data_IF_657630598431
#
_entry.id   IF_657630598431
#
_cell.length_a   1.000
_cell.length_b   1.000
_cell.length_c   1.000
_cell.angle_alpha   90.00
_cell.angle_beta   90.00
_cell.angle_gamma   90.00
#
_symmetry.space_group_name_H-M   'P 1'
#
loop_
_entity.id
_entity.type
_entity.pdbx_description
1 polymer ?
#
# COMPACT_ATOMS: atom_id res chain seq x y z
N UNK A 1 -49.18 18.86 22.34
CA UNK A 1 -48.59 17.39 21.55
C UNK A 1 -49.16 15.99 20.96
N UNK A 2 -49.17 16.16 19.44
CA UNK A 2 -50.02 15.46 19.28
C UNK A 2 -50.16 13.62 18.89
N UNK A 3 -50.99 13.00 19.44
CA UNK A 3 -50.62 11.41 20.08
C UNK A 3 -50.04 10.81 18.50
N UNK A 4 -50.41 11.70 17.54
CA UNK A 4 -49.55 10.61 16.43
C UNK A 4 -48.20 10.83 16.01
N UNK A 5 -47.95 11.79 16.60
CA UNK A 5 -46.07 12.28 16.23
C UNK A 5 -45.24 11.13 17.35
N UNK A 6 -45.53 10.45 18.28
CA UNK A 6 -44.78 9.78 18.94
C UNK A 6 -44.17 8.77 18.30
N UNK A 7 -45.32 7.96 17.45
CA UNK A 7 -44.43 6.56 16.61
C UNK A 7 -43.24 7.28 15.34
N UNK A 8 -43.40 8.51 15.31
CA UNK A 8 -42.58 8.88 13.69
C UNK A 8 -41.32 9.30 14.56
N UNK A 9 -41.44 10.19 16.37
CA UNK A 9 -40.36 10.25 16.78
C UNK A 9 -39.48 9.22 17.14
N UNK A 10 -40.10 7.80 17.70
CA UNK A 10 -39.71 6.95 18.04
C UNK A 10 -39.13 6.25 16.62
N UNK A 11 -39.16 5.91 15.64
CA UNK A 11 -38.92 5.42 14.33
C UNK A 11 -37.33 6.30 14.38
N UNK A 12 -37.44 7.66 14.14
CA UNK A 12 -36.48 8.57 13.78
C UNK A 12 -34.93 7.97 14.45
N UNK A 13 -35.53 7.63 15.95
CA UNK A 13 -34.37 7.88 16.75
C UNK A 13 -34.10 6.23 16.81
N UNK A 14 -35.12 5.41 16.37
CA UNK A 14 -34.19 4.03 16.31
C UNK A 14 -33.17 3.78 14.60
N UNK A 15 -33.36 4.70 13.44
CA UNK A 15 -32.58 4.77 12.54
C UNK A 15 -31.57 6.16 13.03
N UNK A 16 -31.64 6.88 13.45
CA UNK A 16 -30.60 7.43 13.56
C UNK A 16 -29.47 6.80 14.71
N UNK A 17 -30.00 5.65 15.37
CA UNK A 17 -28.81 5.30 15.76
C UNK A 17 -28.19 4.16 15.06
N UNK A 18 -28.75 3.67 14.05
CA UNK A 18 -28.44 2.54 13.23
C UNK A 18 -27.38 3.33 12.64
N UNK A 19 -27.81 4.31 11.87
CA UNK A 19 -26.68 5.58 11.26
C UNK A 19 -25.30 5.91 11.88
N UNK A 20 -25.34 6.59 13.40
CA UNK A 20 -24.53 6.77 14.51
C UNK A 20 -23.44 5.93 14.54
N UNK A 21 -24.07 4.56 14.75
CA UNK A 21 -23.50 3.21 15.23
C UNK A 21 -22.47 2.78 14.06
N UNK A 22 -22.93 2.70 12.92
CA UNK A 22 -22.09 2.61 11.64
C UNK A 22 -21.52 3.42 11.33
N UNK A 23 -21.53 4.40 11.07
CA UNK A 23 -20.34 5.57 10.95
C UNK A 23 -19.18 5.70 12.16
N UNK A 24 -19.57 4.89 13.50
CA UNK A 24 -18.97 5.55 14.77
C UNK A 24 -17.83 4.33 14.07
N UNK A 25 -18.74 2.90 14.29
CA UNK A 25 -17.52 1.77 13.57
C UNK A 25 -16.59 2.52 12.84
N UNK A 26 -17.04 2.76 11.61
CA UNK A 26 -16.11 2.93 10.29
C UNK A 26 -15.41 4.05 10.85
N UNK A 27 -15.47 5.00 11.57
CA UNK A 27 -14.67 5.84 11.42
C UNK A 27 -13.33 4.64 12.52
N UNK A 28 -13.59 4.55 13.75
CA UNK A 28 -12.96 4.06 14.57
C UNK A 28 -11.87 3.04 14.21
N UNK A 29 -12.79 2.18 13.19
CA UNK A 29 -11.87 1.06 11.96
C UNK A 29 -11.35 1.55 10.82
N UNK A 30 -11.17 2.46 10.82
CA UNK A 30 -10.46 3.49 9.51
C UNK A 30 -9.38 4.36 10.69
N UNK A 31 -8.77 4.83 11.23
CA UNK A 31 -8.47 4.97 11.98
C UNK A 31 -7.61 4.11 13.12
N UNK A 32 -7.71 3.05 13.32
CA UNK A 32 -6.91 2.33 13.93
C UNK A 32 -6.08 1.23 13.51
N UNK A 33 -6.11 1.24 11.96
CA UNK A 33 -5.79 0.45 10.77
C UNK A 33 -4.05 0.58 10.55
N UNK A 34 -3.39 -0.43 10.92
CA UNK A 34 -1.91 -0.30 11.01
C UNK A 34 -1.92 0.68 9.61
N UNK A 35 -0.02 1.02 9.42
CA UNK A 35 0.49 1.58 8.84
C UNK A 35 1.05 0.37 7.79
N UNK A 36 0.96 0.24 6.11
CA UNK A 36 1.91 -0.60 5.68
C UNK A 36 3.27 -0.29 5.60
N UNK A 37 4.00 -1.24 5.28
CA UNK A 37 5.61 -1.29 5.16
C UNK A 37 5.85 -1.80 4.36
N UNK A 38 7.11 -1.75 3.65
CA UNK A 38 8.07 -2.36 2.83
C UNK A 38 8.26 -3.27 3.45
N UNK A 39 9.15 -4.62 2.86
CA UNK A 39 10.16 -5.64 3.46
C UNK A 39 10.52 -6.42 2.11
N UNK A 40 11.40 -6.61 2.02
CA UNK A 40 12.77 -6.42 3.30
C UNK A 40 13.09 -4.57 3.29
N UNK A 41 13.73 -3.93 4.58
CA UNK A 41 14.02 -2.79 4.16
C UNK A 41 15.37 -2.42 3.79
N UNK A 42 16.34 -3.50 3.18
CA UNK A 42 17.73 -3.36 2.30
C UNK A 42 17.19 -4.29 1.48
N UNK A 43 18.24 -4.37 0.08
CA UNK A 43 18.12 -5.04 -0.89
C UNK A 43 19.46 -5.96 -1.23
N UNK A 44 19.59 -6.75 -1.38
CA UNK A 44 21.03 -7.61 -1.70
C UNK A 44 21.34 -6.54 -2.64
N UNK A 45 22.88 -7.23 -2.39
CA UNK A 45 24.16 -6.75 -3.43
C UNK A 45 22.94 -7.12 -4.88
N UNK A 46 23.23 -6.13 -6.31
CA UNK A 46 23.25 -6.63 -7.97
C UNK A 46 24.34 -6.79 -8.47
N UNK A 47 24.56 -7.47 -9.51
CA UNK A 47 25.40 -7.70 -10.27
C UNK A 47 25.44 -7.68 -11.78
N UNK A 48 26.20 -7.06 -12.43
CA UNK A 48 26.17 -6.64 -13.72
C UNK A 48 26.02 -7.93 -14.53
N UNK A 49 24.48 -8.19 -15.38
CA UNK A 49 25.05 -9.32 -16.54
C UNK A 49 24.15 -10.22 -15.93
N UNK A 50 23.78 -10.45 -14.52
CA UNK A 50 23.21 -11.70 -14.03
C UNK A 50 21.77 -10.89 -13.54
N UNK A 51 21.60 -12.43 -13.58
CA UNK A 51 19.69 -12.20 -13.43
C UNK A 51 20.01 -11.62 -11.99
N UNK A 52 18.88 -10.35 -11.57
CA UNK A 52 18.62 -10.54 -10.53
C UNK A 52 16.64 -10.21 -10.07
N UNK A 53 16.36 -10.97 -8.97
CA UNK A 53 15.30 -11.42 -8.51
C UNK A 53 14.82 -11.23 -7.23
N UNK A 54 14.31 -9.95 -6.50
CA UNK A 54 14.15 -10.26 -5.15
C UNK A 54 12.42 -9.57 -4.69
N UNK A 55 11.91 -10.28 -4.05
CA UNK A 55 11.13 -9.66 -3.61
C UNK A 55 10.90 -8.88 -2.91
N UNK A 56 9.45 -8.23 -3.06
CA UNK A 56 9.60 -7.17 -2.01
C UNK A 56 7.81 -7.32 -1.64
N UNK A 57 7.98 -7.18 -0.28
CA UNK A 57 6.43 -6.93 0.66
C UNK A 57 5.64 -5.91 0.94
N UNK A 58 4.81 -5.79 1.01
CA UNK A 58 3.97 -4.64 1.64
C UNK A 58 3.19 -5.10 3.04
N UNK A 59 3.92 -5.42 3.93
CA UNK A 59 2.93 -5.63 5.22
C UNK A 59 2.18 -4.79 6.03
N UNK A 60 1.27 -5.21 6.82
CA UNK A 60 0.41 -4.13 7.64
C UNK A 60 -0.43 -3.62 6.70
N UNK A 61 -0.81 -3.88 5.04
CA UNK A 61 -2.08 -3.45 4.36
C UNK A 61 -2.96 -4.14 4.63
N UNK A 62 -4.17 -3.25 5.40
CA UNK A 62 -5.25 -3.45 5.99
C UNK A 62 -6.25 -4.07 4.69
N UNK A 63 -5.98 -3.47 3.38
CA UNK A 63 -6.70 -4.03 2.41
C UNK A 63 -5.46 -4.55 1.25
N UNK A 64 -5.89 -5.06 0.22
CA UNK A 64 -5.25 -5.30 -0.78
C UNK A 64 -4.31 -4.33 -1.60
N UNK A 65 -3.05 -4.90 -2.08
CA UNK A 65 -2.23 -3.83 -2.53
C UNK A 65 -2.51 -3.51 -4.02
N UNK A 66 -3.08 -2.74 -4.50
CA UNK A 66 -3.18 -2.30 -5.92
C UNK A 66 -2.31 -2.11 -6.95
N UNK A 67 -1.35 -1.07 -6.16
CA UNK A 67 -0.02 -0.76 -7.51
C UNK A 67 1.53 -0.44 -6.56
N UNK A 68 2.37 -1.53 -6.79
CA UNK A 68 4.12 -0.98 -6.52
C UNK A 68 4.65 -0.65 -7.93
N UNK A 69 5.38 0.72 -7.68
CA UNK A 69 5.87 1.51 -8.66
C UNK A 69 6.96 1.98 -7.95
N UNK A 70 8.26 2.38 -9.09
CA UNK A 70 9.50 2.98 -9.10
C UNK A 70 8.93 4.68 -9.36
N UNK A 71 9.61 5.47 -8.75
CA UNK A 71 9.94 6.80 -8.96
C UNK A 71 10.04 7.16 -10.42
N UNK A 72 9.36 7.97 -10.83
CA UNK A 72 10.49 8.41 -12.44
C UNK A 72 11.58 9.29 -12.09
N UNK A 73 11.55 9.87 -11.26
CA UNK A 73 13.08 10.82 -10.76
C UNK A 73 13.66 9.65 -10.19
N UNK A 74 13.50 8.87 -9.55
CA UNK A 74 14.33 8.11 -8.84
C UNK A 74 14.18 6.77 -9.22
N UNK A 75 14.32 6.01 -10.30
CA UNK A 75 14.14 5.17 -11.05
C UNK A 75 14.86 3.76 -10.51
N UNK A 76 14.19 2.37 -10.95
CA UNK A 76 15.46 1.47 -10.94
C UNK A 76 16.25 1.54 -11.86
N UNK A 77 17.54 0.81 -11.43
CA UNK A 77 18.46 0.92 -12.80
C UNK A 77 18.51 0.05 -13.65
N UNK A 78 18.84 0.44 -14.89
CA UNK A 78 18.40 0.24 -16.58
C UNK A 78 18.59 -1.46 -16.10
N UNK A 79 18.20 -1.97 -16.94
CA UNK A 79 17.14 -3.63 -16.88
C UNK A 79 17.12 -4.07 -16.33
N UNK A 80 16.71 -3.29 -14.88
CA UNK A 80 15.91 -3.68 -13.67
C UNK A 80 14.74 -3.33 -13.60
N UNK A 81 13.22 -3.90 -13.52
CA UNK A 81 12.18 -3.32 -12.87
C UNK A 81 11.09 -3.94 -12.08
N UNK A 82 10.22 -3.13 -11.92
CA UNK A 82 9.47 -3.58 -10.82
C UNK A 82 7.86 -4.71 -11.58
N UNK A 83 7.91 -5.53 -11.05
CA UNK A 83 6.90 -6.31 -11.55
C UNK A 83 5.83 -7.35 -10.30
N UNK A 84 4.83 -6.37 -10.35
CA UNK A 84 3.72 -6.31 -9.26
C UNK A 84 2.25 -7.15 -10.43
N UNK A 85 1.93 -8.17 -8.79
CA UNK A 85 0.67 -8.89 -9.63
C UNK A 85 -0.55 -7.83 -8.79
N UNK A 86 -1.91 -8.06 -10.01
CA UNK A 86 -3.30 -7.49 -8.85
C UNK A 86 -3.44 -8.05 -8.19
N UNK A 87 -3.41 -7.07 -7.15
CA UNK A 87 -3.84 -7.48 -5.51
C UNK A 87 -3.34 -7.86 -5.06
N UNK A 88 -1.85 -8.61 -5.45
CA UNK A 88 -0.65 -9.40 -4.50
C UNK A 88 -0.43 -8.46 -3.37
N UNK A 89 -0.08 -8.84 -2.15
CA UNK A 89 0.62 -7.97 -1.07
C UNK A 89 2.35 -7.70 -1.74
N UNK A 90 2.60 -8.61 -2.58
CA UNK A 90 3.98 -8.40 -3.15
C UNK A 90 4.55 -8.10 -4.52
N UNK A 91 5.17 -7.86 -5.18
CA UNK A 91 6.10 -7.41 -5.92
C UNK A 91 7.54 -7.84 -6.34
N UNK A 92 8.19 -7.97 -7.42
CA UNK A 92 9.33 -8.01 -7.49
C UNK A 92 10.09 -7.06 -8.04
N UNK A 93 11.73 -7.02 -7.81
CA UNK A 93 12.62 -6.03 -8.58
C UNK A 93 13.17 -7.32 -9.59
N UNK A 94 12.96 -7.33 -10.77
CA UNK A 94 13.92 -8.65 -11.22
C UNK A 94 14.17 -7.55 -12.70
N UNK A 95 15.11 -8.28 -13.47
CA UNK A 95 15.45 -8.29 -14.87
C UNK A 95 17.57 -8.33 -14.69
N UNK A 96 17.91 -8.32 -15.37
CA UNK A 96 19.49 -7.82 -15.27
C UNK A 96 20.15 -6.88 -15.43
N UNK A 97 20.70 -5.99 -14.32
CA UNK A 97 21.02 -4.68 -14.09
C UNK A 97 22.14 -4.68 -15.49
N UNK A 98 22.40 -3.60 -16.09
CA UNK A 98 23.27 -3.41 -17.09
C UNK A 98 24.54 -2.53 -16.91
N UNK A 99 25.03 -1.62 -15.70
CA UNK A 99 25.79 -0.88 -15.19
C UNK A 99 26.09 -1.09 -13.62
N UNK A 100 27.52 -0.36 -13.42
CA UNK A 100 27.94 -0.96 -11.70
C UNK A 100 27.62 0.35 -11.31
N UNK A 101 27.37 0.62 -9.86
CA UNK A 101 27.18 2.00 -9.28
C UNK A 101 26.28 1.97 -7.88
N UNK A 102 26.04 2.94 -7.46
CA UNK A 102 24.95 3.06 -6.07
C UNK A 102 23.82 3.57 -7.18
N UNK A 103 22.61 3.21 -6.26
CA UNK A 103 21.34 3.92 -6.80
C UNK A 103 20.76 4.00 -5.50
N UNK A 104 20.00 5.43 -5.55
CA UNK A 104 18.89 5.62 -4.50
C UNK A 104 17.75 5.26 -5.42
N UNK A 105 16.81 4.47 -5.03
CA UNK A 105 15.69 3.73 -5.90
C UNK A 105 14.65 4.49 -4.99
N UNK A 106 13.51 4.95 -5.00
CA UNK A 106 12.18 5.06 -4.23
C UNK A 106 11.63 4.22 -5.30
N UNK A 107 10.36 3.80 -4.22
CA UNK A 107 9.42 2.57 -4.49
C UNK A 107 8.28 3.06 -3.74
N UNK A 108 6.65 3.05 -4.72
CA UNK A 108 5.92 3.55 -3.89
C UNK A 108 4.60 2.14 -4.23
N UNK A 109 3.81 2.05 -2.76
CA UNK A 109 2.94 0.98 -2.94
C UNK A 109 1.36 2.01 -2.21
N UNK A 110 0.36 1.30 -3.35
CA UNK A 110 -0.73 1.68 -2.81
C UNK A 110 -1.75 0.85 -2.36
N UNK A 111 -2.93 0.80 -1.55
CA UNK A 111 -3.65 -0.03 -1.19
C UNK A 111 -4.94 0.48 -1.63
N UNK A 112 -5.79 0.04 -1.89
CA UNK A 112 -7.37 -0.12 -2.37
C UNK A 112 -8.17 0.61 -0.78
N UNK A 113 -8.89 1.51 -2.03
CA UNK A 113 -9.60 2.15 -0.75
C UNK A 113 -11.28 1.05 -0.78
N UNK A 114 -11.49 1.14 0.50
CA UNK A 114 -13.34 0.65 0.47
C UNK A 114 -13.96 1.37 1.51
N UNK A 115 -14.59 0.93 2.24
CA UNK A 115 -14.92 2.09 3.93
C UNK A 115 -14.12 3.59 3.93
N UNK A 116 -12.94 3.34 3.89
CA UNK A 116 -11.88 4.02 3.94
C UNK A 116 -11.02 4.43 2.41
N UNK A 117 -10.40 5.89 2.74
CA UNK A 117 -9.51 5.58 1.55
C UNK A 117 -8.15 4.58 1.57
N UNK A 118 -7.78 4.71 0.50
CA UNK A 118 -6.49 3.48 0.43
C UNK A 118 -5.36 4.40 1.37
N UNK A 119 -4.50 3.21 1.88
CA UNK A 119 -3.24 3.77 2.26
C UNK A 119 -2.04 3.97 1.27
N UNK A 120 -1.11 4.60 1.54
CA UNK A 120 0.34 4.83 1.26
C UNK A 120 1.63 4.65 1.62
N UNK A 121 2.53 3.93 1.16
CA UNK A 121 3.64 3.79 1.31
C UNK A 121 5.15 3.87 0.65
N UNK A 122 5.70 4.71 1.09
CA UNK A 122 7.24 4.96 0.30
C UNK A 122 8.26 4.30 0.82
N UNK A 123 9.15 3.65 0.64
CA UNK A 123 10.82 3.04 0.83
C UNK A 123 11.72 3.82 -0.44
N UNK A 124 13.05 4.30 0.39
CA UNK A 124 13.85 4.52 -0.55
C UNK A 124 14.99 3.70 -0.29
N UNK A 125 15.53 3.13 -1.15
CA UNK A 125 16.45 1.54 -1.40
C UNK A 125 17.68 2.23 -1.27
N UNK A 126 19.09 1.77 -1.19
CA UNK A 126 19.95 2.15 -1.62
C UNK A 126 20.55 0.56 -1.92
N UNK A 127 20.44 0.57 -3.27
CA UNK A 127 20.63 -1.17 -4.21
C UNK A 127 22.35 -0.10 -4.86
N UNK A 128 23.24 -0.96 -4.52
CA UNK A 128 24.35 -1.18 -4.86
C UNK A 128 24.31 -2.56 -6.05
N UNK A 129 25.30 -2.18 -7.08
CA UNK A 129 25.49 -3.41 -8.49
C UNK A 129 26.85 -3.05 -8.43
N UNK A 130 27.33 -4.48 -8.14
CA UNK A 130 28.38 -4.67 -8.74
C UNK A 130 29.46 -5.35 -9.45
N UNK A 131 30.57 -5.77 -10.53
CA UNK A 131 30.81 -6.51 -11.21
C UNK A 131 30.60 -7.69 -11.25
#
# INVERSE_FOLDING_TARGET
>A
MNLRTLPIIGLTILLASCETAMLGNVLVGCAMRPTPEFMPKNLPVAKVGSAYDVRIDVINASTPVGRILDDPEHPLPKGLNIVHGEREKYGFIRGVPEQVGAYKVLLYASTFGTQCVGQYVEITYRLEVAE
#
